data_IF_747791459720
#
_entry.id   IF_747791459720
#
_cell.length_a   1.000
_cell.length_b   1.000
_cell.length_c   1.000
_cell.angle_alpha   90.00
_cell.angle_beta   90.00
_cell.angle_gamma   90.00
#
_symmetry.space_group_name_H-M   'P 1'
#
loop_
_entity.id
_entity.type
_entity.pdbx_description
1 polymer ?
#
# COMPACT_ATOMS: atom_id res chain seq x y z
N UNK A 1 9.87 -8.70 -2.44
CA UNK A 1 9.02 -8.22 -1.55
C UNK A 1 7.58 -7.50 -2.14
N UNK A 2 6.98 -7.34 -1.41
CA UNK A 2 5.68 -6.96 -2.01
C UNK A 2 5.06 -5.81 -0.55
N UNK A 3 4.65 -4.35 -1.51
CA UNK A 3 4.40 -3.35 -1.07
C UNK A 3 3.38 -2.51 -1.68
N UNK A 4 2.58 -2.59 -0.42
CA UNK A 4 0.87 -1.89 -1.37
C UNK A 4 1.19 -0.29 -1.14
N UNK A 5 0.44 0.02 -1.90
CA UNK A 5 0.29 1.74 -1.58
C UNK A 5 -1.13 1.74 -1.97
N UNK A 6 -2.11 2.28 -1.03
CA UNK A 6 -3.25 2.30 -0.92
C UNK A 6 -3.53 3.95 -0.54
N UNK A 7 -4.33 4.58 -1.98
CA UNK A 7 -5.10 5.97 -1.86
C UNK A 7 -6.34 5.95 -2.95
N UNK A 8 -6.97 6.58 -2.39
CA UNK A 8 -8.11 7.07 -3.56
C UNK A 8 -7.98 7.70 -4.78
N UNK A 9 -6.40 8.70 -4.45
CA UNK A 9 -6.70 9.32 -5.78
C UNK A 9 -5.48 8.41 -6.44
N UNK A 10 -5.50 8.75 -7.31
CA UNK A 10 -4.90 7.97 -8.79
C UNK A 10 -3.50 8.69 -8.62
N UNK A 11 -3.81 10.20 -8.98
CA UNK A 11 -2.38 10.94 -8.73
C UNK A 11 -1.07 11.13 -7.83
N UNK A 12 -1.80 11.04 -6.58
CA UNK A 12 -1.10 10.63 -5.23
C UNK A 12 -0.12 9.76 -5.62
N UNK A 13 -1.08 7.99 -5.78
CA UNK A 13 -0.28 7.18 -6.13
C UNK A 13 0.57 6.87 -6.73
N UNK A 14 0.78 7.28 -8.25
CA UNK A 14 1.69 7.51 -8.98
C UNK A 14 2.82 8.03 -8.50
N UNK A 15 2.47 9.11 -8.00
CA UNK A 15 3.62 9.88 -7.20
C UNK A 15 4.44 9.67 -5.85
N UNK A 16 3.64 8.64 -5.37
CA UNK A 16 4.18 7.68 -4.38
C UNK A 16 5.15 6.33 -4.69
N UNK A 17 4.36 5.78 -5.97
CA UNK A 17 5.35 4.79 -6.54
C UNK A 17 6.45 5.23 -7.20
N UNK A 18 6.48 6.12 -8.15
CA UNK A 18 7.68 6.61 -8.50
C UNK A 18 8.75 6.79 -7.21
N UNK A 19 8.45 7.96 -6.31
CA UNK A 19 9.36 7.72 -5.18
C UNK A 19 9.77 6.73 -4.46
N UNK A 20 8.89 5.32 -4.31
CA UNK A 20 9.66 4.56 -4.00
C UNK A 20 10.22 3.57 -4.91
N UNK A 21 10.04 3.70 -6.33
CA UNK A 21 10.93 3.06 -6.94
C UNK A 21 12.57 3.40 -6.94
N UNK A 22 12.14 4.90 -7.33
CA UNK A 22 13.50 5.87 -6.76
C UNK A 22 14.49 4.83 -5.53
N UNK A 23 13.47 5.02 -4.42
CA UNK A 23 14.31 4.62 -3.37
C UNK A 23 14.92 3.07 -3.40
N UNK A 24 14.27 2.25 -3.90
CA UNK A 24 14.59 1.04 -4.12
C UNK A 24 15.71 0.59 -5.23
N UNK A 25 15.38 1.53 -6.20
CA UNK A 25 16.62 1.66 -7.01
C UNK A 25 18.07 1.58 -6.36
N UNK A 26 17.89 2.33 -5.57
CA UNK A 26 19.34 3.03 -5.09
C UNK A 26 19.83 2.23 -4.41
N UNK A 27 19.20 2.10 -3.74
CA UNK A 27 18.99 0.08 -2.85
C UNK A 27 19.83 -1.06 -3.26
N UNK A 28 19.27 -1.16 -4.59
CA UNK A 28 18.73 -2.28 -5.33
C UNK A 28 18.17 -3.20 -4.71
N UNK A 29 17.39 -3.14 -4.12
CA UNK A 29 16.38 -3.58 -3.98
C UNK A 29 14.90 -4.46 -4.69
N UNK A 30 14.72 -5.15 -5.04
CA UNK A 30 13.63 -5.89 -6.09
C UNK A 30 12.84 -5.77 -5.32
N UNK A 31 11.62 -5.24 -5.91
CA UNK A 31 9.92 -5.36 -5.21
C UNK A 31 9.19 -4.81 -6.06
N UNK A 32 8.11 -5.44 -5.98
CA UNK A 32 6.48 -5.38 -6.37
C UNK A 32 5.63 -4.27 -6.02
N UNK A 33 5.27 -3.38 -6.19
CA UNK A 33 4.25 -2.16 -5.91
C UNK A 33 3.19 -2.12 -6.31
N UNK A 34 2.17 -2.64 -5.73
CA UNK A 34 0.50 -2.91 -5.90
C UNK A 34 -0.24 -1.94 -5.39
N UNK A 35 -1.05 -1.32 -6.47
CA UNK A 35 -1.58 -0.31 -6.21
C UNK A 35 -3.06 -0.53 -6.01
N UNK A 36 -3.82 0.03 -4.51
CA UNK A 36 -5.05 -0.36 -4.40
C UNK A 36 -5.99 1.16 -3.96
N UNK A 37 -7.28 1.31 -4.78
CA UNK A 37 -7.87 2.62 -4.48
C UNK A 37 -8.57 2.57 -3.05
N UNK A 38 -8.89 1.96 -2.28
CA UNK A 38 -9.53 1.80 -1.21
C UNK A 38 -8.72 0.59 -0.48
N UNK A 39 -8.98 0.64 1.17
CA UNK A 39 -8.77 0.03 2.46
C UNK A 39 -9.27 -1.48 1.84
N UNK A 40 -10.37 -1.41 1.53
CA UNK A 40 -11.50 -2.98 1.13
C UNK A 40 -10.62 -3.62 1.02
N UNK A 41 -10.38 -3.24 -0.87
CA UNK A 41 -9.61 -4.09 -1.86
C UNK A 41 -7.90 -4.39 -1.74
N UNK A 42 -7.40 -3.27 -0.56
CA UNK A 42 -6.11 -3.47 -0.14
C UNK A 42 -6.10 -4.63 0.80
N UNK A 43 -7.11 -5.05 1.61
CA UNK A 43 -7.59 -5.75 3.06
C UNK A 43 -7.64 -7.58 2.02
N UNK A 44 -8.34 -7.36 1.08
CA UNK A 44 -8.63 -8.56 0.78
C UNK A 44 -7.52 -9.24 0.13
N UNK A 45 -6.65 -8.37 -0.68
CA UNK A 45 -5.21 -8.79 -1.26
C UNK A 45 -4.42 -9.51 0.07
N UNK A 46 -4.16 -8.46 0.99
CA UNK A 46 -3.34 -8.56 2.07
C UNK A 46 -3.63 -10.45 2.52
N UNK A 47 -5.09 -10.40 2.49
CA UNK A 47 -5.60 -11.77 3.27
C UNK A 47 -5.18 -13.28 2.46
N UNK A 48 -5.36 -12.99 1.47
CA UNK A 48 -4.53 -13.68 -0.12
C UNK A 48 -2.75 -14.07 0.18
N UNK A 49 -2.20 -13.05 0.21
CA UNK A 49 -0.92 -13.06 0.08
C UNK A 49 -0.17 -11.66 1.09
N UNK A 50 0.96 -11.97 1.94
CA UNK A 50 1.09 -10.95 3.05
C UNK A 50 2.00 -9.53 1.89
N UNK A 51 2.37 -8.50 2.51
CA UNK A 51 2.78 -7.81 2.18
C UNK A 51 4.10 -7.74 3.53
N UNK A 52 5.14 -6.96 2.53
CA UNK A 52 6.12 -6.34 3.68
C UNK A 52 5.92 -4.89 3.84
N UNK A 53 5.13 -4.21 3.30
CA UNK A 53 5.49 -2.81 3.68
C UNK A 53 3.96 -2.35 3.01
N UNK A 54 3.09 -1.42 3.61
CA UNK A 54 2.34 -0.96 3.07
C UNK A 54 2.08 0.53 3.13
N UNK A 55 1.53 1.91 2.22
CA UNK A 55 1.38 2.76 2.60
C UNK A 55 -0.27 3.02 2.33
N UNK A 56 -0.33 4.18 3.41
CA UNK A 56 -2.34 4.07 3.39
C UNK A 56 -1.86 5.73 3.50
N UNK A 57 -3.42 6.09 2.74
CA UNK A 57 -3.76 7.08 3.05
C UNK A 57 -5.00 7.12 4.37
N UNK A 58 -4.96 7.99 5.61
CA UNK A 58 -5.87 7.92 6.75
C UNK A 58 -7.26 8.31 6.20
N UNK A 59 -7.69 9.34 5.41
CA UNK A 59 -8.34 9.71 4.72
C UNK A 59 -9.03 9.28 3.57
N UNK A 60 -8.78 8.09 3.10
CA UNK A 60 -9.76 7.32 2.67
C UNK A 60 -11.00 6.84 2.77
N UNK A 61 -11.96 7.12 1.62
CA UNK A 61 -13.46 6.54 2.03
C UNK A 61 -13.81 5.35 2.57
N UNK A 62 -15.09 4.88 3.31
CA UNK A 62 -14.95 3.72 4.18
C UNK A 62 -14.33 3.33 4.88
N UNK A 63 -12.80 3.15 5.06
CA UNK A 63 -11.90 2.86 6.72
C UNK A 63 -10.38 3.66 6.23
N UNK A 64 -10.46 4.12 7.23
CA UNK A 64 -9.37 5.01 7.88
C UNK A 64 -7.81 4.17 7.33
N UNK A 65 -6.92 4.54 7.18
CA UNK A 65 -5.65 3.64 6.82
C UNK A 65 -5.43 3.33 8.16
N UNK A 66 -5.46 3.77 9.44
CA UNK A 66 -4.64 3.42 10.68
C UNK A 66 -5.98 2.27 11.12
N UNK A 67 -7.16 2.02 10.24
CA UNK A 67 -7.96 1.22 10.63
C UNK A 67 -7.64 -0.38 9.99
N UNK A 68 -7.23 0.21 8.62
CA UNK A 68 -6.72 -1.18 7.79
C UNK A 68 -5.89 -1.07 8.44
N UNK A 69 -4.51 -1.12 8.74
CA UNK A 69 -3.47 -1.22 9.57
C UNK A 69 -3.45 -1.94 10.83
N UNK A 70 -4.67 -1.44 11.44
CA UNK A 70 -4.83 -2.19 12.74
C UNK A 70 -5.53 -3.91 12.37
N UNK A 71 -5.95 -3.71 11.26
CA UNK A 71 -6.38 -5.32 10.87
C UNK A 71 -5.82 -6.20 10.51
N UNK A 72 -4.83 -5.07 9.35
CA UNK A 72 -3.19 -6.48 9.17
C UNK A 72 -2.79 -6.63 10.36
N UNK A 73 -2.43 -5.66 11.03
CA UNK A 73 -2.11 -5.83 12.55
C UNK A 73 -2.69 -7.65 13.57
N UNK A 74 -3.89 -7.66 12.96
CA UNK A 74 -4.46 -8.91 13.42
C UNK A 74 -4.20 -10.09 13.02
N UNK A 75 -3.78 -10.21 11.67
CA UNK A 75 -3.91 -11.09 10.78
C UNK A 75 -2.68 -11.63 10.56
#
# INVERSE_FOLDING_TARGET
MRIAIVDDLAAERTLLKDRLRRQLQRRTVQANILEYESSETFLEAAREAPFTAAFLDIYMDGMTGMEAAKKLRKT
#
